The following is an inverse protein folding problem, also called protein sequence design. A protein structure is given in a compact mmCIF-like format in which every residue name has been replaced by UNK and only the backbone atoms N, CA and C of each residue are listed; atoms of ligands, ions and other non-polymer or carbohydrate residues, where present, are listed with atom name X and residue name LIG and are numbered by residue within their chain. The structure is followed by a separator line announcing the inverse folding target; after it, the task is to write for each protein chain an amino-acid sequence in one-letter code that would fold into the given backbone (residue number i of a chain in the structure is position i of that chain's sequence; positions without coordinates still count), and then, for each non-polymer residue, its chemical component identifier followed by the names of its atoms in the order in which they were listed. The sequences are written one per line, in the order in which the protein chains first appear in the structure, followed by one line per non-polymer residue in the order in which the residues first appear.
data_IF_208263416480
#
_entry.id   IF_208263416480
#
_cell.length_a   1.000
_cell.length_b   1.000
_cell.length_c   1.000
_cell.angle_alpha   90.00
_cell.angle_beta   90.00
_cell.angle_gamma   90.00
#
_symmetry.space_group_name_H-M   'P 1'
#
loop_
_entity.id
_entity.type
_entity.pdbx_description
1 polymer ?
#
# COMPACT_ATOMS: atom_id res chain seq x y z
N UNK A 1 -37.98 -29.57 94.51
CA UNK A 1 -38.75 -30.26 93.25
C UNK A 1 -38.93 -28.73 92.16
N UNK A 2 -39.46 -28.00 92.51
CA UNK A 2 -40.04 -26.88 91.49
C UNK A 2 -38.89 -25.72 90.92
N UNK A 3 -38.04 -25.31 92.16
CA UNK A 3 -36.60 -25.11 91.69
C UNK A 3 -35.77 -25.15 91.15
N UNK A 4 -35.66 -26.98 91.18
CA UNK A 4 -34.61 -27.93 90.81
C UNK A 4 -35.06 -27.91 89.26
N UNK A 5 -36.60 -28.45 88.98
CA UNK A 5 -36.87 -28.05 87.36
C UNK A 5 -36.59 -26.87 86.99
N UNK A 6 -36.80 -25.94 87.65
CA UNK A 6 -36.70 -24.39 87.01
C UNK A 6 -35.41 -24.65 86.16
N UNK A 7 -34.29 -24.46 87.61
CA UNK A 7 -33.01 -24.84 87.10
C UNK A 7 -32.01 -25.70 86.33
N UNK A 8 -32.68 -26.51 86.07
CA UNK A 8 -32.62 -27.81 85.02
C UNK A 8 -32.83 -27.45 83.50
N UNK A 9 -34.26 -26.62 83.56
CA UNK A 9 -34.64 -26.15 82.12
C UNK A 9 -33.81 -24.67 82.34
N UNK A 10 -33.15 -23.90 82.89
CA UNK A 10 -32.46 -22.89 82.10
C UNK A 10 -31.20 -22.95 81.85
N UNK A 11 -30.35 -24.20 82.50
CA UNK A 11 -28.93 -25.13 82.57
C UNK A 11 -29.02 -26.09 80.15
N UNK A 12 -30.56 -26.59 80.84
CA UNK A 12 -30.38 -26.82 79.23
C UNK A 12 -31.37 -25.43 78.19
N UNK A 13 -31.59 -24.81 78.25
CA UNK A 13 -31.60 -23.36 77.58
C UNK A 13 -30.03 -23.11 77.35
N UNK A 14 -29.54 -22.32 78.56
CA UNK A 14 -27.71 -22.34 78.13
C UNK A 14 -26.83 -23.45 77.20
N UNK A 15 -27.09 -24.77 77.17
CA UNK A 15 -26.21 -25.67 76.08
C UNK A 15 -26.91 -25.72 74.60
N UNK A 16 -28.27 -25.28 74.61
CA UNK A 16 -29.08 -25.13 73.52
C UNK A 16 -28.64 -24.11 72.67
N UNK A 17 -28.42 -22.89 73.52
CA UNK A 17 -27.97 -21.78 73.33
C UNK A 17 -26.37 -21.77 72.89
N UNK A 18 -25.39 -21.92 73.21
CA UNK A 18 -23.93 -22.85 73.04
C UNK A 18 -23.67 -23.58 71.73
N UNK A 19 -24.66 -24.36 71.70
CA UNK A 19 -24.82 -25.59 70.55
C UNK A 19 -25.09 -24.86 69.34
N UNK A 20 -26.30 -23.61 69.66
CA UNK A 20 -26.46 -22.74 68.39
C UNK A 20 -25.25 -21.76 67.65
N UNK A 21 -24.42 -21.22 69.01
CA UNK A 21 -23.41 -20.43 68.73
C UNK A 21 -21.93 -21.08 68.04
N UNK A 22 -22.03 -22.38 68.13
CA UNK A 22 -20.76 -23.26 67.91
C UNK A 22 -21.36 -23.92 66.31
N UNK A 23 -22.65 -24.21 66.15
CA UNK A 23 -22.82 -23.91 64.66
C UNK A 23 -23.44 -23.00 63.73
N UNK A 24 -23.39 -21.95 64.25
CA UNK A 24 -23.32 -20.01 63.58
C UNK A 24 -21.40 -20.65 63.04
N UNK A 25 -20.63 -20.66 64.39
CA UNK A 25 -19.05 -20.93 63.86
C UNK A 25 -18.62 -21.99 63.08
N UNK A 26 -19.61 -23.22 63.19
CA UNK A 26 -19.40 -24.04 61.63
C UNK A 26 -19.59 -23.35 60.66
N UNK A 27 -20.73 -22.87 60.83
CA UNK A 27 -21.53 -22.21 59.43
C UNK A 27 -20.44 -20.80 58.89
N UNK A 28 -20.06 -20.09 59.86
CA UNK A 28 -19.12 -19.26 59.54
C UNK A 28 -17.94 -19.82 58.77
N UNK A 29 -17.42 -21.08 59.30
CA UNK A 29 -15.89 -21.69 58.67
C UNK A 29 -16.32 -22.21 57.35
N UNK A 30 -17.56 -22.76 57.14
CA UNK A 30 -18.10 -23.53 56.14
C UNK A 30 -18.17 -22.47 55.11
N UNK A 31 -18.78 -21.32 55.01
CA UNK A 31 -18.81 -19.67 54.63
C UNK A 31 -17.34 -19.46 54.11
N UNK A 32 -16.50 -19.23 55.05
CA UNK A 32 -15.09 -18.86 54.85
C UNK A 32 -14.38 -20.01 53.81
N UNK A 33 -14.37 -20.87 53.71
CA UNK A 33 -14.07 -21.90 53.41
C UNK A 33 -14.04 -21.81 51.79
N UNK A 34 -15.60 -21.97 51.27
CA UNK A 34 -16.49 -21.62 50.20
C UNK A 34 -15.42 -20.43 49.51
N UNK A 35 -15.16 -19.05 50.43
CA UNK A 35 -14.93 -17.92 49.89
C UNK A 35 -13.35 -18.59 49.11
N UNK A 36 -12.74 -19.00 49.81
CA UNK A 36 -10.89 -19.25 49.95
C UNK A 36 -11.43 -20.19 48.59
N UNK A 37 -12.11 -21.04 48.55
CA UNK A 37 -12.10 -21.86 47.40
C UNK A 37 -12.42 -21.09 46.07
N UNK A 38 -13.28 -20.45 45.95
CA UNK A 38 -13.64 -19.59 45.06
C UNK A 38 -12.82 -18.68 44.42
N UNK A 39 -12.37 -17.89 45.43
CA UNK A 39 -10.85 -17.10 45.27
C UNK A 39 -10.41 -17.17 44.70
N UNK A 40 -9.69 -18.61 45.15
CA UNK A 40 -8.28 -19.69 44.31
C UNK A 40 -8.49 -20.16 42.96
N UNK A 41 -9.78 -20.06 42.80
CA UNK A 41 -10.07 -21.10 41.43
C UNK A 41 -10.30 -18.98 40.45
N UNK A 42 -10.69 -18.34 41.12
CA UNK A 42 -10.70 -16.89 40.25
C UNK A 42 -9.45 -16.09 39.92
N UNK A 43 -8.07 -16.89 41.15
CA UNK A 43 -6.77 -16.10 40.65
C UNK A 43 -6.57 -16.84 40.13
N UNK A 44 -6.78 -18.38 39.76
CA UNK A 44 -6.02 -19.36 39.25
C UNK A 44 -6.37 -19.36 37.36
N UNK A 45 -7.43 -18.81 37.39
CA UNK A 45 -8.26 -18.27 35.67
C UNK A 45 -7.49 -16.96 36.10
N UNK A 46 -7.68 -15.94 36.58
CA UNK A 46 -6.85 -14.06 35.93
C UNK A 46 -5.84 -14.48 35.79
N UNK A 47 -4.49 -15.10 36.28
CA UNK A 47 -3.28 -15.89 35.80
C UNK A 47 -3.11 -16.63 35.02
N UNK A 48 -4.04 -17.65 34.36
CA UNK A 48 -3.99 -18.24 33.10
C UNK A 48 -4.63 -17.02 31.85
N UNK A 49 -5.27 -16.76 32.33
CA UNK A 49 -5.81 -15.07 31.15
C UNK A 49 -4.45 -14.22 30.82
N UNK A 50 -3.90 -13.74 31.79
CA UNK A 50 -2.63 -13.15 31.99
C UNK A 50 -1.47 -13.52 31.39
N UNK A 51 -1.53 -14.37 32.06
CA UNK A 51 -0.52 -15.68 30.77
C UNK A 51 -0.73 -15.80 29.04
N UNK A 52 -2.05 -16.05 28.97
CA UNK A 52 -2.12 -15.69 27.16
C UNK A 52 -1.79 -15.00 26.85
N UNK A 53 -2.69 -13.66 27.26
CA UNK A 53 -2.70 -12.57 27.19
C UNK A 53 -0.77 -11.84 26.45
N UNK A 54 -0.54 -12.35 27.57
CA UNK A 54 1.33 -11.56 27.13
C UNK A 54 2.10 -12.96 26.50
N UNK A 55 1.78 -14.11 26.28
CA UNK A 55 1.72 -14.58 24.86
C UNK A 55 1.18 -13.85 23.79
N UNK A 56 0.05 -13.80 23.46
CA UNK A 56 -0.09 -13.34 22.49
C UNK A 56 0.44 -12.30 22.15
N UNK A 57 0.93 -11.34 23.05
CA UNK A 57 1.52 -9.54 22.85
C UNK A 57 2.74 -10.01 22.41
N UNK A 58 3.54 -10.80 22.65
CA UNK A 58 4.65 -11.27 22.24
C UNK A 58 4.73 -11.93 21.30
N UNK A 59 3.83 -12.60 20.74
CA UNK A 59 3.79 -12.86 19.15
C UNK A 59 3.47 -12.43 18.09
N UNK A 60 2.46 -11.05 18.97
CA UNK A 60 2.42 -9.85 17.81
C UNK A 60 3.62 -8.99 17.70
N UNK A 61 4.23 -8.84 18.80
CA UNK A 61 5.36 -8.17 18.74
C UNK A 61 6.68 -8.92 17.72
N UNK A 62 6.78 -10.42 17.54
CA UNK A 62 7.53 -11.15 17.21
C UNK A 62 7.26 -10.72 15.38
N UNK A 63 6.05 -10.81 15.57
CA UNK A 63 5.77 -10.94 13.71
C UNK A 63 6.07 -9.59 13.35
N UNK A 64 5.57 -8.40 14.20
CA UNK A 64 6.15 -7.40 13.32
C UNK A 64 7.47 -6.77 12.96
N UNK A 65 8.14 -7.69 14.29
CA UNK A 65 9.83 -7.69 14.22
C UNK A 65 10.03 -8.31 12.93
N UNK A 66 9.52 -9.53 12.55
CA UNK A 66 10.14 -10.48 11.40
C UNK A 66 9.54 -9.53 10.35
N UNK A 67 8.39 -8.93 10.23
CA UNK A 67 7.58 -8.04 9.24
C UNK A 67 8.81 -6.94 8.57
N UNK A 68 9.11 -6.58 9.39
CA UNK A 68 10.21 -5.42 9.41
C UNK A 68 11.43 -5.79 9.49
N UNK A 69 11.83 -7.28 9.62
CA UNK A 69 13.27 -7.91 9.12
C UNK A 69 13.18 -8.04 7.40
N UNK A 70 12.16 -8.60 7.31
CA UNK A 70 11.79 -9.10 5.88
C UNK A 70 11.54 -7.95 4.81
N UNK A 71 11.01 -6.81 5.42
CA UNK A 71 10.61 -5.46 4.60
C UNK A 71 12.61 -5.13 4.49
N UNK A 72 13.21 -4.70 5.45
CA UNK A 72 14.55 -4.47 5.47
C UNK A 72 15.41 -5.54 3.99
N UNK A 73 15.36 -6.27 4.24
CA UNK A 73 16.05 -7.60 3.28
C UNK A 73 15.49 -7.05 2.00
N UNK A 74 14.08 -7.42 1.98
CA UNK A 74 13.78 -7.12 0.50
C UNK A 74 14.29 -5.51 -0.28
N UNK A 75 14.58 -4.25 0.68
CA UNK A 75 15.03 -3.13 0.19
C UNK A 75 16.97 -3.30 0.31
N UNK A 76 17.35 -3.75 0.81
CA UNK A 76 18.84 -4.31 0.74
C UNK A 76 18.61 -4.95 -0.53
N UNK A 77 17.92 -5.98 -1.04
CA UNK A 77 18.06 -7.05 -2.06
C UNK A 77 17.94 -6.05 -3.46
N UNK A 78 16.92 -5.37 -3.63
CA UNK A 78 16.17 -4.20 -4.22
C UNK A 78 17.06 -3.08 -4.62
N UNK A 79 17.82 -2.89 -3.85
CA UNK A 79 19.28 -1.92 -3.33
C UNK A 79 20.59 -2.47 -4.25
N UNK A 80 20.63 -3.84 -3.50
CA UNK A 80 21.82 -4.74 -4.57
C UNK A 80 21.98 -4.84 -5.85
N UNK A 81 20.75 -5.36 -6.26
CA UNK A 81 20.30 -5.46 -7.81
C UNK A 81 19.80 -4.10 -8.67
N UNK A 82 19.47 -3.07 -7.88
CA UNK A 82 19.78 -2.07 -9.13
C UNK A 82 21.36 -1.34 -8.54
N UNK A 83 22.10 -1.54 -7.85
CA UNK A 83 23.57 -0.95 -8.19
C UNK A 83 24.44 -2.42 -9.25
N UNK A 84 23.38 -3.42 -9.32
CA UNK A 84 24.71 -4.46 -10.16
C UNK A 84 24.02 -3.84 -11.54
N UNK A 85 22.59 -3.62 -11.72
CA UNK A 85 22.14 -3.13 -12.74
C UNK A 85 22.93 -1.73 -13.45
N UNK A 86 22.63 -0.96 -12.81
CA UNK A 86 23.30 0.67 -13.16
C UNK A 86 25.02 0.07 -13.65
N UNK A 87 25.88 -0.98 -12.68
CA UNK A 87 27.03 -1.14 -13.28
C UNK A 87 27.10 -1.65 -14.36
N UNK A 88 26.16 -2.68 -14.93
CA UNK A 88 26.20 -2.62 -16.03
C UNK A 88 25.73 -2.33 -17.40
N UNK A 89 24.93 -0.82 -16.94
CA UNK A 89 24.71 0.26 -17.99
C UNK A 89 25.47 0.80 -18.09
N UNK A 90 26.27 1.23 -17.07
CA UNK A 90 27.73 2.46 -17.50
C UNK A 90 28.68 1.57 -17.98
N UNK A 91 29.06 0.12 -17.73
CA UNK A 91 30.10 -0.39 -18.65
C UNK A 91 29.67 -0.41 -19.82
N UNK A 92 28.10 -0.86 -20.33
CA UNK A 92 27.67 -0.19 -21.58
C UNK A 92 27.62 0.53 -22.10
N UNK A 93 27.46 1.99 -21.75
CA UNK A 93 27.79 3.24 -22.09
C UNK A 93 29.49 3.41 -22.32
N UNK A 94 29.98 2.80 -21.24
CA UNK A 94 31.54 2.81 -21.48
C UNK A 94 32.18 2.17 -22.71
N UNK A 95 31.45 1.17 -23.05
CA UNK A 95 31.98 0.20 -24.26
C UNK A 95 31.69 1.16 -25.39
N UNK A 96 30.29 1.69 -25.26
CA UNK A 96 29.69 2.62 -26.74
C UNK A 96 30.50 3.38 -26.83
N UNK A 97 31.07 4.27 -25.75
CA UNK A 97 31.96 5.68 -26.08
C UNK A 97 33.16 5.27 -27.06
N UNK A 98 33.76 3.91 -26.24
CA UNK A 98 34.83 3.58 -26.39
C UNK A 98 35.22 3.43 -27.80
N UNK A 99 34.35 2.40 -28.48
CA UNK A 99 33.60 1.74 -29.63
C UNK A 99 33.36 3.49 -30.92
N UNK A 100 32.64 3.74 -30.32
CA UNK A 100 32.73 5.62 -31.08
C UNK A 100 34.02 5.66 -31.34
N UNK A 101 34.64 6.29 -30.49
CA UNK A 101 36.24 7.14 -30.59
C UNK A 101 37.06 5.98 -31.08
N UNK A 102 36.66 4.77 -31.36
CA UNK A 102 37.90 3.77 -32.64
C UNK A 102 37.20 4.05 -33.72
N UNK A 103 36.03 4.45 -34.12
CA UNK A 103 35.26 4.36 -35.92
C UNK A 103 35.71 5.61 -35.63
N UNK A 104 35.70 6.60 -34.82
CA UNK A 104 36.14 8.03 -35.32
C UNK A 104 38.23 8.22 -35.38
N UNK A 105 38.54 7.57 -35.21
CA UNK A 105 40.02 7.22 -35.17
C UNK A 105 40.43 6.50 -36.46
N UNK A 106 39.73 5.84 -36.48
CA UNK A 106 40.26 4.79 -37.71
C UNK A 106 39.49 5.30 -39.13
N UNK A 107 38.27 6.23 -38.91
CA UNK A 107 37.90 7.52 -39.78
C UNK A 107 38.75 8.37 -40.02
N UNK A 108 39.38 8.86 -39.36
CA UNK A 108 40.18 9.92 -39.22
C UNK A 108 41.75 9.39 -39.97
N UNK A 109 42.26 7.70 -39.56
CA UNK A 109 43.34 7.56 -40.54
C UNK A 109 43.01 7.36 -41.86
N UNK A 110 41.74 6.82 -42.06
CA UNK A 110 41.24 6.62 -43.59
C UNK A 110 40.92 7.79 -44.32
N UNK A 111 41.01 8.95 -43.97
CA UNK A 111 41.37 9.89 -44.82
C UNK A 111 42.29 10.66 -44.63
N UNK A 112 43.43 10.66 -43.91
CA UNK A 112 44.53 10.86 -44.37
C UNK A 112 45.42 9.77 -44.86
N UNK A 113 44.86 8.43 -44.77
CA UNK A 113 45.53 7.77 -46.01
C UNK A 113 44.78 7.98 -47.52
N UNK A 114 43.55 8.35 -47.61
CA UNK A 114 43.24 8.95 -48.79
C UNK A 114 44.20 10.59 -49.04
N UNK A 115 43.82 11.27 -48.23
CA UNK A 115 44.70 12.53 -49.12
C UNK A 115 46.37 12.45 -48.85
N UNK A 116 46.81 11.18 -48.49
CA UNK A 116 48.27 11.19 -49.36
C UNK A 116 48.67 10.28 -50.47
N UNK A 117 47.17 9.45 -50.55
CA UNK A 117 46.83 8.62 -51.93
C UNK A 117 46.72 9.72 -52.96
N UNK A 118 45.58 10.61 -52.59
CA UNK A 118 45.05 11.98 -53.57
C UNK A 118 46.46 12.95 -53.76
N UNK A 119 47.66 13.05 -52.93
CA UNK A 119 48.95 13.94 -52.85
C UNK A 119 49.61 13.14 -53.74
N UNK A 120 50.33 11.57 -53.60
CA UNK A 120 51.06 10.95 -54.54
C UNK A 120 50.20 10.82 -56.04
N UNK A 121 48.62 10.99 -56.25
CA UNK A 121 48.34 10.67 -57.75
C UNK A 121 48.45 11.84 -58.44
N UNK A 122 47.91 13.06 -57.40
CA UNK A 122 48.49 14.68 -57.98
C UNK A 122 49.74 14.54 -58.68
N UNK A 123 51.02 13.63 -57.69
CA UNK A 123 52.09 14.03 -58.04
C UNK A 123 52.55 13.35 -59.21
N UNK A 124 52.08 12.18 -59.39
CA UNK A 124 51.85 11.31 -60.78
C UNK A 124 51.76 11.96 -61.64
N UNK A 125 50.17 12.39 -61.76
CA UNK A 125 49.95 13.57 -62.95
C UNK A 125 50.69 14.44 -63.64
N UNK A 126 51.13 15.28 -61.91
CA UNK A 126 52.24 16.45 -62.52
C UNK A 126 53.81 15.74 -63.36
N UNK A 127 53.99 14.63 -63.43
CA UNK A 127 54.97 13.84 -63.19
C UNK A 127 54.73 13.09 -64.90
N UNK A 128 53.80 12.85 -65.19
CA UNK A 128 52.93 12.59 -66.50
C UNK A 128 53.10 13.80 -67.35
N UNK A 129 52.22 15.01 -66.79
CA UNK A 129 52.22 16.58 -67.47
C UNK A 129 53.92 16.79 -67.45
N UNK A 130 54.74 16.72 -66.89
CA UNK A 130 55.86 16.86 -67.32
C UNK A 130 56.52 16.10 -68.00
N UNK A 131 56.30 14.48 -68.49
CA UNK A 131 56.56 13.69 -69.22
C UNK A 131 56.16 14.25 -70.70
N UNK A 132 54.50 14.62 -70.59
CA UNK A 132 53.86 15.03 -71.55
C UNK A 132 54.65 16.73 -72.43
N UNK A 133 55.11 17.77 -71.30
CA UNK A 133 55.82 18.79 -71.35
C UNK A 133 57.42 18.65 -72.28
N UNK A 134 58.06 17.56 -71.98
CA UNK A 134 59.20 16.70 -72.62
C UNK A 134 58.90 16.93 -74.12
N UNK A 135 58.03 16.59 -74.80
CA UNK A 135 58.32 16.56 -76.07
C UNK A 135 57.76 18.16 -76.87
N UNK A 136 57.62 19.16 -76.08
CA UNK A 136 57.40 20.32 -76.30
C UNK A 136 58.41 21.40 -75.96
N UNK A 137 59.88 21.31 -76.18
CA UNK A 137 60.63 22.08 -75.34
C UNK A 137 61.43 23.09 -76.79
N UNK A 138 60.73 24.49 -77.25
CA UNK A 138 61.74 25.28 -77.47
C UNK A 138 61.15 26.53 -76.80
N UNK A 139 62.13 26.86 -75.86
CA UNK A 139 62.76 28.72 -75.53
C UNK A 139 61.50 29.30 -75.10
N UNK A 140 61.60 30.11 -74.00
CA UNK A 140 62.62 30.71 -73.62
C UNK A 140 62.21 30.59 -71.84
N UNK A 141 63.52 31.28 -71.64
CA UNK A 141 63.42 31.69 -70.21
C UNK A 141 62.61 33.19 -70.14
N UNK A 142 61.75 33.15 -68.26
CA UNK A 142 62.58 34.31 -67.93
C UNK A 142 62.17 34.04 -66.73
N UNK A 143 63.00 34.13 -65.22
CA UNK A 143 63.34 33.90 -63.63
C UNK A 143 63.49 35.04 -63.35
N UNK A 144 62.46 35.63 -62.79
CA UNK A 144 62.28 36.76 -61.80
C UNK A 144 61.28 36.07 -60.70
N UNK A 145 62.70 36.04 -59.36
CA UNK A 145 62.27 35.67 -57.92
C UNK A 145 61.08 36.15 -57.32
N UNK A 146 60.74 35.82 -56.08
CA UNK A 146 59.97 36.76 -55.42
C UNK A 146 59.96 35.33 -54.19
N UNK A 147 60.17 35.21 -53.11
CA UNK A 147 60.52 34.19 -52.10
C UNK A 147 60.25 35.12 -51.30
N UNK A 148 59.08 34.86 -50.45
CA UNK A 148 58.61 35.88 -48.37
C UNK A 148 57.88 34.58 -47.99
N UNK A 149 58.28 33.95 -46.96
CA UNK A 149 58.24 33.11 -45.51
C UNK A 149 57.37 33.92 -45.25
N UNK A 150 55.92 33.07 -44.43
CA UNK A 150 55.93 32.84 -43.13
C UNK A 150 55.17 31.76 -42.84
N UNK A 151 55.80 30.59 -42.54
CA UNK A 151 54.90 29.32 -41.18
C UNK A 151 54.96 30.12 -40.08
N UNK A 152 53.74 30.52 -39.48
CA UNK A 152 54.35 30.63 -37.68
C UNK A 152 52.77 30.15 -36.89
N UNK A 153 53.38 28.86 -36.79
CA UNK A 153 52.73 28.65 -35.62
C UNK A 153 53.37 29.12 -34.27
N UNK A 154 52.65 30.24 -33.84
CA UNK A 154 53.15 30.36 -32.50
C UNK A 154 51.64 30.55 -31.45
N UNK A 155 51.59 29.89 -30.84
CA UNK A 155 51.00 29.63 -29.60
C UNK A 155 50.84 31.45 -29.07
N UNK A 156 49.57 31.98 -28.38
CA UNK A 156 49.54 33.50 -28.19
C UNK A 156 48.58 32.82 -26.83
N UNK A 157 49.19 33.10 -26.06
CA UNK A 157 49.01 33.35 -24.43
C UNK A 157 47.61 33.49 -23.99
N UNK A 158 47.36 32.69 -22.94
CA UNK A 158 46.04 33.05 -21.60
C UNK A 158 45.76 34.96 -21.64
N UNK A 159 44.82 34.95 -22.14
CA UNK A 159 44.38 36.33 -21.77
C UNK A 159 43.23 36.03 -20.67
N UNK A 160 43.64 36.81 -19.44
CA UNK A 160 42.69 37.02 -18.18
C UNK A 160 40.68 36.99 -18.63
N UNK A 161 40.42 36.35 -18.07
CA UNK A 161 38.86 36.25 -18.33
C UNK A 161 38.36 36.18 -16.98
N UNK A 162 39.15 36.55 -15.40
CA UNK A 162 38.49 36.82 -14.32
C UNK A 162 37.06 37.16 -13.80
N UNK A 163 37.16 38.54 -15.00
CA UNK A 163 35.49 38.90 -14.90
C UNK A 163 34.43 38.26 -15.19
N UNK A 164 34.47 37.77 -16.05
CA UNK A 164 33.36 37.14 -16.95
C UNK A 164 33.16 35.49 -16.12
N UNK A 165 33.93 34.58 -15.98
CA UNK A 165 33.83 33.58 -15.44
C UNK A 165 32.81 33.67 -13.98
N UNK A 166 32.57 34.77 -13.14
CA UNK A 166 31.59 34.50 -11.96
C UNK A 166 30.83 35.09 -12.09
N UNK A 167 30.16 36.16 -13.16
CA UNK A 167 29.07 36.33 -13.68
C UNK A 167 27.97 35.09 -14.32
N UNK A 168 28.80 34.26 -15.25
CA UNK A 168 28.26 33.41 -16.38
C UNK A 168 28.19 31.63 -15.35
N UNK A 169 28.92 31.76 -14.03
CA UNK A 169 28.95 30.55 -12.93
C UNK A 169 27.72 31.13 -12.02
N UNK A 170 27.20 32.41 -11.45
CA UNK A 170 26.11 32.68 -11.27
C UNK A 170 25.02 32.45 -12.13
N UNK A 171 24.47 32.88 -12.86
CA UNK A 171 23.79 32.82 -13.81
C UNK A 171 23.22 31.89 -14.17
N UNK A 172 24.36 30.68 -14.35
CA UNK A 172 24.24 29.17 -14.45
C UNK A 172 23.66 28.43 -12.80
N UNK A 173 24.07 29.07 -11.92
CA UNK A 173 23.70 28.49 -10.67
C UNK A 173 22.33 29.15 -10.20
N UNK A 174 22.20 29.81 -10.69
CA UNK A 174 20.44 30.80 -10.88
C UNK A 174 19.71 30.32 -12.01
N UNK A 175 19.88 29.45 -12.92
CA UNK A 175 19.42 28.50 -13.78
C UNK A 175 19.66 27.30 -12.87
N UNK A 176 20.27 26.56 -12.61
CA UNK A 176 20.42 25.62 -11.72
C UNK A 176 19.29 25.57 -10.65
N UNK A 177 19.24 26.24 -9.84
CA UNK A 177 18.35 26.51 -8.55
C UNK A 177 16.66 26.96 -9.30
N UNK A 178 16.69 27.65 -10.30
CA UNK A 178 15.40 27.57 -10.94
C UNK A 178 14.97 26.15 -11.43
N UNK A 179 16.20 25.29 -11.90
CA UNK A 179 15.71 23.96 -12.81
C UNK A 179 15.54 22.77 -11.69
N UNK A 180 15.87 23.23 -10.46
CA UNK A 180 15.75 22.24 -8.97
C UNK A 180 14.26 22.50 -8.63
N UNK A 181 14.03 23.49 -8.76
CA UNK A 181 12.94 24.39 -7.57
C UNK A 181 11.88 23.61 -8.45
N UNK A 182 11.87 24.10 -9.83
CA UNK A 182 10.77 23.59 -11.24
C UNK A 182 10.77 21.57 -10.83
N UNK A 183 12.01 21.17 -10.30
CA UNK A 183 11.39 19.54 -10.50
C UNK A 183 11.03 18.95 -9.16
N UNK A 184 11.77 20.04 -7.78
CA UNK A 184 11.07 20.38 -6.71
C UNK A 184 9.73 20.31 -6.42
N UNK A 185 8.62 21.51 -7.07
CA UNK A 185 7.55 21.74 -7.17
C UNK A 185 6.89 19.91 -7.88
N UNK A 186 7.60 19.49 -8.88
CA UNK A 186 7.21 18.72 -9.67
C UNK A 186 7.03 17.11 -8.89
N UNK A 187 8.05 17.31 -8.20
CA UNK A 187 8.14 15.89 -7.30
C UNK A 187 7.24 15.59 -6.18
N UNK A 188 6.78 16.98 -5.56
CA UNK A 188 6.24 17.45 -4.49
C UNK A 188 4.82 17.39 -4.61
N UNK A 189 4.28 17.47 -5.98
CA UNK A 189 3.11 16.87 -6.59
C UNK A 189 3.02 15.50 -6.62
N UNK A 190 3.88 14.91 -6.89
CA UNK A 190 4.00 13.61 -7.54
C UNK A 190 3.98 12.50 -5.94
N UNK A 191 4.75 13.39 -5.67
CA UNK A 191 5.01 12.73 -3.68
C UNK A 191 3.41 12.83 -2.99
N UNK A 192 2.71 13.99 -3.24
CA UNK A 192 1.07 14.36 -2.35
C UNK A 192 0.15 13.22 -3.56
N UNK A 193 0.47 12.89 -4.37
CA UNK A 193 -0.64 12.24 -5.18
C UNK A 193 -0.05 11.08 -4.72
N UNK A 194 1.09 10.48 -4.76
CA UNK A 194 0.84 9.16 -4.53
C UNK A 194 1.03 8.66 -3.01
N UNK A 195 1.02 9.84 -1.70
CA UNK A 195 0.95 10.01 -0.59
C UNK A 195 -1.29 9.61 -0.67
N UNK A 196 -1.82 10.51 -1.82
CA UNK A 196 -3.00 10.67 -0.91
C UNK A 196 -3.46 9.21 -1.81
N UNK A 197 -3.41 8.25 -3.00
CA UNK A 197 -3.71 7.60 -3.10
C UNK A 197 -3.60 6.53 -2.08
N UNK A 198 -1.99 6.08 -1.42
CA UNK A 198 -1.55 5.29 -0.66
C UNK A 198 -2.88 5.50 0.82
N UNK A 199 -3.05 7.08 1.03
CA UNK A 199 -4.31 6.83 1.80
C UNK A 199 -5.12 6.09 1.84
N UNK A 200 -5.51 6.67 0.44
CA UNK A 200 -6.94 6.18 0.00
C UNK A 200 -7.02 4.75 -0.11
N UNK A 201 -6.10 4.14 -0.78
CA UNK A 201 -5.91 2.53 -0.46
C UNK A 201 -6.00 1.37 0.55
N UNK A 202 -5.23 2.30 1.58
CA UNK A 202 -5.09 2.40 2.93
C UNK A 202 -6.39 2.40 3.81
N UNK A 203 -7.08 3.21 3.47
CA UNK A 203 -8.77 3.33 4.15
C UNK A 203 -9.82 2.22 3.53
N UNK A 204 -9.58 1.86 2.28
CA UNK A 204 -10.10 0.80 1.33
C UNK A 204 -10.19 -0.68 1.76
N UNK A 205 -9.17 -0.75 1.95
CA UNK A 205 -7.84 -2.22 2.20
C UNK A 205 -8.90 -1.92 4.39
N UNK A 206 -8.82 -1.30 5.13
CA UNK A 206 -9.12 -1.28 6.39
C UNK A 206 -10.53 -1.36 6.23
N UNK A 207 -11.58 -0.87 5.21
CA UNK A 207 -12.85 -1.34 5.75
C UNK A 207 -13.62 -2.35 4.93
N UNK A 208 -12.77 -2.97 3.83
CA UNK A 208 -12.74 -4.39 3.33
C UNK A 208 -12.69 -5.57 4.51
N UNK A 209 -11.23 -5.27 5.41
CA UNK A 209 -10.91 -5.90 6.04
C UNK A 209 -12.48 -6.47 7.47
N UNK A 210 -12.53 -4.86 7.87
CA UNK A 210 -13.76 -4.88 8.54
C UNK A 210 -14.93 -5.98 8.68
N UNK A 211 -15.31 -5.45 6.79
CA UNK A 211 -16.06 -6.05 5.99
C UNK A 211 -16.05 -7.65 6.28
N UNK A 212 -14.58 -8.09 6.03
CA UNK A 212 -14.28 -9.64 5.63
C UNK A 212 -14.92 -10.17 7.17
N UNK A 213 -14.19 -9.23 8.02
CA UNK A 213 -14.41 -9.17 9.67
C UNK A 213 -15.93 -9.65 10.30
N UNK A 214 -16.66 -9.01 9.46
CA UNK A 214 -17.88 -9.12 9.43
C UNK A 214 -18.73 -9.74 9.33
N UNK A 215 -18.19 -9.98 7.87
CA UNK A 215 -19.11 -11.58 7.17
C UNK A 215 -19.16 -12.87 7.85
N UNK A 216 -17.77 -12.78 8.56
CA UNK A 216 -17.46 -14.59 9.13
C UNK A 216 -19.12 -15.10 10.20
N UNK A 217 -19.48 -13.62 10.63
CA UNK A 217 -20.45 -13.53 12.07
C UNK A 217 -22.09 -13.32 11.17
N UNK A 218 -22.16 -12.21 10.01
CA UNK A 218 -23.03 -12.02 9.40
C UNK A 218 -23.87 -13.26 8.00
N UNK A 219 -23.07 -13.82 7.49
CA UNK A 219 -22.94 -14.92 6.75
C UNK A 219 -23.73 -15.99 7.28
N UNK A 220 -23.38 -16.83 8.39
CA UNK A 220 -24.54 -17.19 9.14
C UNK A 220 -25.64 -17.12 9.52
N UNK A 221 -25.82 -15.76 10.13
CA UNK A 221 -27.22 -15.28 10.48
C UNK A 221 -27.84 -14.74 9.18
N UNK A 222 -27.80 -14.18 7.77
CA UNK A 222 -28.16 -13.88 6.95
C UNK A 222 -28.60 -15.54 5.96
N UNK A 223 -27.71 -16.27 6.04
CA UNK A 223 -28.18 -17.88 5.71
C UNK A 223 -29.03 -18.10 6.47
N UNK A 224 -29.08 -18.25 7.37
CA UNK A 224 -29.47 -19.67 8.85
C UNK A 224 -31.51 -18.00 8.75
N UNK A 225 -31.08 -17.36 8.42
CA UNK A 225 -32.48 -16.43 8.36
C UNK A 225 -32.99 -16.89 6.69
N UNK A 226 -32.99 -17.01 5.72
CA UNK A 226 -32.87 -17.28 4.27
C UNK A 226 -33.43 -18.39 4.31
N UNK A 227 -32.98 -19.30 4.98
CA UNK A 227 -33.00 -20.79 4.94
C UNK A 227 -34.06 -21.47 5.16
N UNK A 228 -34.95 -22.00 3.83
CA UNK A 228 -36.08 -22.68 3.48
C UNK A 228 -36.92 -21.07 3.04
N UNK A 229 -36.45 -20.25 2.55
CA UNK A 229 -37.69 -18.92 2.03
C UNK A 229 -36.61 -18.01 1.05
N UNK A 230 -35.60 -18.46 0.31
CA UNK A 230 -35.12 -18.30 -0.73
C UNK A 230 -36.09 -18.35 -2.20
N UNK A 231 -36.34 -17.46 -2.84
CA UNK A 231 -37.07 -17.92 -4.02
C UNK A 231 -38.43 -17.42 -3.55
N UNK A 232 -38.75 -17.43 -1.98
CA UNK A 232 -40.29 -16.82 -1.63
C UNK A 232 -40.39 -15.92 -1.74
N UNK A 233 -40.33 -14.60 -2.46
CA UNK A 233 -40.64 -13.37 -2.15
C UNK A 233 -41.78 -12.75 -1.16
N UNK A 234 -43.12 -13.67 -0.96
CA UNK A 234 -43.92 -13.34 0.12
C UNK A 234 -42.93 -13.71 1.50
N UNK A 235 -42.39 -14.71 1.62
CA UNK A 235 -41.83 -15.18 2.92
C UNK A 235 -40.80 -14.32 3.09
N UNK A 236 -39.67 -13.62 2.53
CA UNK A 236 -38.44 -12.86 2.73
C UNK A 236 -39.34 -11.58 3.31
N UNK A 237 -40.22 -10.98 2.48
CA UNK A 237 -41.12 -9.56 2.91
C UNK A 237 -41.41 -9.77 4.15
N UNK A 238 -42.49 -11.00 4.63
CA UNK A 238 -42.76 -10.96 6.01
C UNK A 238 -42.09 -10.81 7.16
N UNK A 239 -40.57 -11.47 7.02
CA UNK A 239 -39.63 -11.47 8.39
C UNK A 239 -38.58 -10.45 7.99
N UNK A 240 -38.10 -9.78 7.05
CA UNK A 240 -37.55 -8.68 6.98
C UNK A 240 -36.67 -8.03 8.31
N UNK A 241 -38.22 -7.76 8.90
CA UNK A 241 -37.89 -7.03 10.42
C UNK A 241 -37.04 -7.82 11.37
N UNK A 242 -36.73 -8.74 11.50
CA UNK A 242 -35.83 -9.64 11.75
C UNK A 242 -34.34 -9.74 11.77
N UNK A 243 -33.96 -9.49 10.27
CA UNK A 243 -32.69 -9.25 9.83
C UNK A 243 -31.98 -7.92 9.32
N UNK A 244 -33.40 -6.86 9.41
CA UNK A 244 -32.64 -5.35 9.10
C UNK A 244 -32.78 -5.08 10.89
N UNK A 245 -33.99 -4.93 11.64
CA UNK A 245 -33.98 -4.37 12.87
C UNK A 245 -34.64 -2.97 12.96
N UNK A 246 -34.80 -2.48 13.75
CA UNK A 246 -35.44 -1.03 14.05
C UNK A 246 -35.38 0.07 13.57
N UNK A 247 -34.03 -0.21 13.15
CA UNK A 247 -33.67 1.51 12.74
C UNK A 247 -33.43 1.57 11.06
N UNK A 248 -33.79 0.24 10.20
CA UNK A 248 -33.26 0.68 8.65
C UNK A 248 -34.88 1.63 8.12
N UNK A 249 -36.13 1.65 8.76
CA UNK A 249 -37.34 2.04 8.63
C UNK A 249 -38.48 1.55 7.79
N UNK A 250 -37.95 0.17 8.02
CA UNK A 250 -38.52 -0.93 7.64
C UNK A 250 -39.86 -1.66 8.49
N UNK A 251 -41.35 -1.76 7.70
CA UNK A 251 -42.43 -2.00 8.60
C UNK A 251 -43.13 -3.35 8.72
N UNK A 252 -42.86 -3.95 9.50
CA UNK A 252 -43.24 -5.64 8.92
C UNK A 252 -44.85 -5.59 8.45
N UNK A 253 -44.45 -6.70 7.55
CA UNK A 253 -45.89 -6.90 6.89
C UNK A 253 -46.47 -8.54 7.22
N UNK A 254 -47.18 -8.15 7.50
CA UNK A 254 -47.87 -9.75 7.84
C UNK A 254 -48.03 -10.70 6.34
N UNK A 255 -48.20 -11.82 6.47
CA UNK A 255 -48.66 -12.64 5.21
C UNK A 255 -50.39 -12.68 4.66
N UNK A 256 -50.91 -11.63 5.82
CA UNK A 256 -52.33 -11.93 5.13
C UNK A 256 -52.36 -10.48 4.98
N UNK A 257 -51.39 -9.64 4.52
CA UNK A 257 -51.13 -8.36 3.83
C UNK A 257 -50.82 -8.59 2.39
N UNK A 258 -50.16 -9.90 2.25
CA UNK A 258 -48.96 -10.17 1.33
C UNK A 258 -50.00 -11.11 0.08
N UNK A 259 -51.31 -11.33 0.38
CA UNK A 259 -52.17 -12.41 -0.61
C UNK A 259 -51.69 -11.84 -2.13
N UNK A 260 -52.44 -10.74 -2.24
CA UNK A 260 -52.32 -10.41 -3.97
C UNK A 260 -51.17 -10.19 -4.21
N UNK A 261 -50.98 -10.26 -5.73
CA UNK A 261 -49.85 -9.69 -6.15
C UNK A 261 -49.17 -8.52 -6.49
N UNK A 262 -50.24 -7.34 -6.41
CA UNK A 262 -50.25 -6.03 -6.56
C UNK A 262 -49.69 -5.67 -5.01
N UNK A 263 -50.05 -6.30 -4.33
CA UNK A 263 -49.36 -5.86 -2.35
C UNK A 263 -48.04 -6.49 -2.50
N UNK A 264 -47.53 -7.86 -2.83
CA UNK A 264 -45.93 -8.32 -2.79
C UNK A 264 -45.59 -7.16 -3.41
N UNK A 265 -46.08 -6.62 -4.99
CA UNK A 265 -45.07 -5.98 -5.42
C UNK A 265 -45.24 -4.62 -4.91
N UNK A 266 -45.82 -4.08 -4.27
CA UNK A 266 -45.60 -2.54 -3.75
C UNK A 266 -44.85 -3.02 -2.07
N UNK A 267 -44.71 -3.82 -1.35
CA UNK A 267 -44.19 -4.13 -0.53
C UNK A 267 -42.17 -4.69 -1.20
N UNK A 268 -42.24 -5.65 -1.92
CA UNK A 268 -40.91 -5.39 -2.73
C UNK A 268 -40.32 -4.33 -2.98
N UNK A 269 -41.09 -3.13 -3.98
CA UNK A 269 -40.58 -1.96 -3.86
C UNK A 269 -40.24 -0.76 -2.52
N UNK A 270 -41.03 -1.01 -1.40
CA UNK A 270 -40.30 -0.39 0.01
C UNK A 270 -39.36 -1.23 0.08
N UNK A 271 -39.69 -2.33 0.00
CA UNK A 271 -38.14 -2.94 0.69
C UNK A 271 -36.92 -2.74 -0.11
N UNK A 272 -36.37 -2.65 -1.35
CA UNK A 272 -35.54 -2.27 -1.96
C UNK A 272 -35.09 -0.97 -2.13
N UNK A 273 -35.95 -0.04 -1.49
CA UNK A 273 -35.51 1.14 -1.59
C UNK A 273 -35.20 1.05 0.20
N UNK A 274 -35.66 0.44 0.99
CA UNK A 274 -34.52 0.39 2.55
C UNK A 274 -33.55 0.02 2.51
N UNK A 275 -33.57 -1.11 1.19
CA UNK A 275 -32.11 -1.96 1.96
C UNK A 275 -31.17 -1.47 0.58
N UNK A 276 -31.13 -0.46 -0.41
CA UNK A 276 -30.33 0.51 -1.47
C UNK A 276 -29.06 1.22 -0.82
N UNK A 277 -28.01 1.03 -1.63
CA UNK A 277 -26.66 1.29 -1.22
C UNK A 277 -26.88 2.90 -0.45
N UNK A 278 -27.77 3.99 -1.82
CA UNK A 278 -27.76 5.27 -1.80
C UNK A 278 -28.40 5.57 -1.04
N UNK A 279 -30.01 4.88 -0.51
CA UNK A 279 -30.51 5.09 0.99
C UNK A 279 -29.83 4.94 2.27
N UNK A 280 -28.77 3.90 2.92
CA UNK A 280 -28.13 3.38 3.35
C UNK A 280 -27.23 4.45 3.50
N UNK A 281 -26.91 5.07 2.35
CA UNK A 281 -24.94 6.03 2.50
C UNK A 281 -25.90 7.65 3.09
N UNK A 282 -27.28 7.63 2.32
CA UNK A 282 -27.94 9.02 2.97
C UNK A 282 -28.43 9.04 4.94
N UNK A 283 -28.62 7.52 4.86
CA UNK A 283 -28.99 7.49 6.71
C UNK A 283 -27.48 7.17 7.87
N UNK A 284 -25.78 7.18 7.43
CA UNK A 284 -24.86 6.85 8.02
C UNK A 284 -25.02 5.45 8.33
N UNK A 285 -25.71 4.98 7.49
CA UNK A 285 -25.33 3.35 8.07
C UNK A 285 -24.32 2.42 8.53
N UNK A 286 -23.99 2.19 9.59
CA UNK A 286 -23.12 1.12 9.73
C UNK A 286 -22.47 0.31 8.72
N UNK A 287 -21.17 -0.42 8.67
CA UNK A 287 -20.58 -1.36 7.42
C UNK A 287 -21.26 -2.62 8.21
N UNK A 288 -21.99 -3.22 9.10
CA UNK A 288 -22.99 -4.08 9.11
C UNK A 288 -24.02 -3.57 8.79
N UNK A 289 -24.83 -2.87 8.47
CA UNK A 289 -25.92 -2.69 7.76
C UNK A 289 -25.74 -2.63 6.85
N UNK A 290 -24.63 -2.13 5.88
CA UNK A 290 -24.41 -2.04 4.46
C UNK A 290 -24.33 -3.71 3.67
N UNK A 291 -23.63 -4.37 4.99
CA UNK A 291 -23.43 -5.73 4.73
C UNK A 291 -24.56 -6.27 4.23
N UNK A 292 -25.25 -6.34 5.39
CA UNK A 292 -26.94 -7.04 5.28
C UNK A 292 -27.74 -6.88 4.37
N UNK A 293 -28.07 -5.26 4.36
CA UNK A 293 -28.74 -4.95 3.44
C UNK A 293 -28.29 -5.63 1.61
N UNK A 294 -27.15 -4.95 1.46
CA UNK A 294 -26.54 -5.97 0.32
C UNK A 294 -26.99 -7.51 0.01
N UNK A 295 -26.76 -8.03 1.17
CA UNK A 295 -26.98 -9.78 1.23
C UNK A 295 -28.80 -9.99 0.94
N UNK A 296 -29.37 -9.14 1.69
CA UNK A 296 -31.16 -9.05 1.86
C UNK A 296 -31.35 -8.67 0.11
N UNK A 297 -31.06 -7.57 -0.27
CA UNK A 297 -31.54 -6.82 -1.48
C UNK A 297 -31.13 -7.98 -2.46
N UNK A 298 -29.66 -8.78 -2.51
CA UNK A 298 -29.75 -10.12 -3.43
C UNK A 298 -30.43 -10.98 -3.55
N UNK A 299 -31.06 -11.47 -2.58
CA UNK A 299 -32.32 -12.08 -1.68
C UNK A 299 -33.45 -12.00 -2.25
N UNK A 300 -34.01 -10.85 -2.44
CA UNK A 300 -34.77 -10.04 -2.96
C UNK A 300 -34.91 -10.20 -4.12
N UNK A 301 -34.04 -9.71 -4.41
CA UNK A 301 -33.96 -9.70 -6.33
C UNK A 301 -34.27 -11.02 -6.84
N UNK A 302 -33.45 -11.82 -6.24
CA UNK A 302 -33.52 -13.29 -6.63
C UNK A 302 -35.06 -13.97 -6.32
N UNK A 303 -35.53 -13.84 -5.46
CA UNK A 303 -37.62 -14.08 -4.96
C UNK A 303 -38.12 -13.13 -6.34
N UNK A 304 -37.82 -11.96 -6.73
CA UNK A 304 -38.79 -11.31 -7.56
C UNK A 304 -38.50 -11.74 -9.29
N UNK A 305 -37.23 -12.79 -9.51
CA UNK A 305 -36.85 -12.84 -10.96
C UNK A 305 -37.80 -14.43 -10.98
N UNK A 306 -38.23 -15.05 -9.58
CA UNK A 306 -38.98 -16.37 -10.09
C UNK A 306 -40.38 -16.52 -9.40
N UNK A 307 -41.22 -14.92 -9.19
CA UNK A 307 -42.39 -14.93 -8.89
C UNK A 307 -42.98 -14.71 -10.10
#
# INVERSE_FOLDING_TARGET
MEREKEQAKERSRRELEEEKERERERAKDRLAVQRATKEAHERAFAEARAKAERIALERITLARQRASAEAREKEEKATAEAATEKASREARLKAERAAVERATAEARERAIEKAKAAADAKERMERFRSSFKDSFKSTNQDNQLDKQFQKTASNNYERSTDSSNQVVEFESALRHKARSEREHRTAERAAKALAEKNMRDMLAQREQAERHRLAEYLDPEVKRWSNGKEGNLRALLSTLQYILGSDNGWQSVPLTDLITATAVKKAYRRATLCVHPDKLQQRGATIRQKYICEKVFDLLKNGSDRS
#
